data_IF_156541438255
#
_entry.id   IF_156541438255
#
_cell.length_a   1.000
_cell.length_b   1.000
_cell.length_c   1.000
_cell.angle_alpha   90.00
_cell.angle_beta   90.00
_cell.angle_gamma   90.00
#
_symmetry.space_group_name_H-M   'P 1'
#
loop_
_entity.id
_entity.type
_entity.pdbx_description
1 polymer ?
#
# COMPACT_ATOMS: atom_id res chain seq x y z
N UNK A 1 -34.18 1.15 -4.29
CA UNK A 1 -33.57 2.86 -5.05
C UNK A 1 -31.97 1.98 -6.09
N UNK A 2 -31.74 2.86 -6.69
CA UNK A 2 -30.77 2.81 -7.82
C UNK A 2 -29.36 2.83 -7.03
N UNK A 3 -28.49 1.77 -7.55
CA UNK A 3 -27.63 1.76 -6.50
C UNK A 3 -26.39 3.01 -6.66
N UNK A 4 -26.55 4.11 -7.51
CA UNK A 4 -25.84 5.21 -7.77
C UNK A 4 -26.58 5.42 -6.49
N UNK A 5 -27.72 6.09 -6.78
CA UNK A 5 -28.61 6.66 -5.63
C UNK A 5 -28.31 6.26 -4.26
N UNK A 6 -28.56 5.08 -3.66
CA UNK A 6 -27.76 4.11 -2.52
C UNK A 6 -26.31 4.82 -2.19
N UNK A 7 -25.70 4.71 -3.09
CA UNK A 7 -24.04 4.80 -2.74
C UNK A 7 -24.26 6.45 -2.34
N UNK A 8 -24.72 7.11 -3.17
CA UNK A 8 -24.80 8.54 -2.76
C UNK A 8 -25.28 9.26 -1.69
N UNK A 9 -26.48 8.49 -0.94
CA UNK A 9 -27.11 8.38 0.70
C UNK A 9 -26.24 8.16 1.29
N UNK A 10 -25.39 6.83 1.23
CA UNK A 10 -24.62 6.44 2.12
C UNK A 10 -23.55 7.09 2.46
N UNK A 11 -22.83 7.80 0.80
CA UNK A 11 -21.93 9.12 1.41
C UNK A 11 -22.37 10.04 1.83
N UNK A 12 -23.70 10.41 1.95
CA UNK A 12 -24.45 11.53 2.71
C UNK A 12 -24.49 11.19 3.67
N UNK A 13 -24.64 9.90 4.47
CA UNK A 13 -24.94 9.66 5.98
C UNK A 13 -22.88 9.82 6.63
N UNK A 14 -21.92 9.37 5.84
CA UNK A 14 -20.98 8.93 5.99
C UNK A 14 -20.28 10.61 6.03
N UNK A 15 -20.03 11.38 5.57
CA UNK A 15 -19.70 12.49 5.09
C UNK A 15 -19.95 13.65 6.50
N UNK A 16 -20.76 13.21 7.38
CA UNK A 16 -20.98 13.99 8.34
C UNK A 16 -20.00 15.06 9.24
N UNK A 17 -18.62 14.37 8.85
CA UNK A 17 -17.58 15.30 9.42
C UNK A 17 -16.39 15.34 8.75
N UNK A 18 -16.37 15.61 7.58
CA UNK A 18 -15.27 16.31 6.89
C UNK A 18 -14.57 15.17 6.55
N UNK A 19 -13.83 15.27 5.29
CA UNK A 19 -12.83 14.06 4.90
C UNK A 19 -13.21 13.21 3.06
N UNK A 20 -12.47 12.76 2.78
CA UNK A 20 -12.68 11.57 2.49
C UNK A 20 -13.44 10.70 2.95
N UNK A 21 -14.16 9.63 1.89
CA UNK A 21 -15.06 8.14 2.76
C UNK A 21 -14.45 7.40 1.72
N UNK A 22 -14.42 6.60 1.76
CA UNK A 22 -14.35 4.69 1.06
C UNK A 22 -15.13 4.11 2.10
N UNK A 23 -16.28 3.37 1.50
CA UNK A 23 -16.90 2.28 1.76
C UNK A 23 -17.34 1.08 0.92
N UNK A 24 -17.73 0.26 1.46
CA UNK A 24 -18.28 -0.96 0.66
C UNK A 24 -19.43 -1.69 1.23
N UNK A 25 -20.87 -2.14 0.90
CA UNK A 25 -21.43 -2.62 1.19
C UNK A 25 -21.84 -3.89 0.94
N UNK A 26 -21.78 -4.84 2.26
CA UNK A 26 -21.73 -6.33 2.22
C UNK A 26 -22.82 -7.00 3.25
N UNK A 27 -24.00 -7.51 2.37
CA UNK A 27 -25.24 -8.26 3.23
C UNK A 27 -25.74 -7.48 4.37
N UNK A 28 -25.78 -6.11 4.24
CA UNK A 28 -26.46 -5.51 4.88
C UNK A 28 -25.46 -4.69 5.85
N UNK A 29 -24.58 -4.77 5.61
CA UNK A 29 -23.39 -4.20 6.83
C UNK A 29 -22.39 -3.25 5.40
N UNK A 30 -22.31 -1.88 6.15
CA UNK A 30 -21.55 -0.98 5.39
C UNK A 30 -20.18 -0.75 5.90
N UNK A 31 -19.00 -1.43 5.55
CA UNK A 31 -17.80 -1.15 5.85
C UNK A 31 -17.13 0.16 5.44
N UNK A 32 -16.33 1.10 5.97
CA UNK A 32 -16.11 2.13 5.64
C UNK A 32 -15.37 2.79 6.40
N UNK A 33 -14.04 3.67 5.22
CA UNK A 33 -12.93 4.12 6.97
C UNK A 33 -13.31 5.81 5.89
N UNK A 34 -12.71 6.43 6.89
CA UNK A 34 -12.58 8.03 6.36
C UNK A 34 -10.91 8.18 6.74
N UNK A 35 -10.58 9.46 5.65
CA UNK A 35 -9.46 9.91 5.66
C UNK A 35 -9.63 11.71 5.52
N UNK A 36 -8.56 12.67 6.52
CA UNK A 36 -8.74 13.57 6.63
C UNK A 36 -8.43 14.57 5.02
N UNK A 37 -9.31 15.59 5.44
CA UNK A 37 -8.51 16.44 3.91
C UNK A 37 -7.53 17.34 4.02
N UNK A 38 -6.41 17.06 3.27
CA UNK A 38 -5.35 18.49 3.44
C UNK A 38 -4.23 17.61 3.98
N UNK A 39 -4.49 15.91 4.53
CA UNK A 39 -3.00 15.03 5.11
C UNK A 39 -2.69 14.77 3.56
N UNK A 40 -1.08 14.80 3.75
CA UNK A 40 -0.64 14.17 2.71
C UNK A 40 0.06 12.87 3.94
N UNK A 41 -0.01 11.74 3.06
CA UNK A 41 0.13 10.75 3.83
C UNK A 41 0.32 9.59 2.75
N UNK A 42 1.50 8.11 2.59
CA UNK A 42 1.08 6.99 1.64
C UNK A 42 -0.05 6.47 2.45
N UNK A 43 -1.14 6.85 2.32
CA UNK A 43 -2.61 6.45 2.72
C UNK A 43 -3.39 7.29 1.71
N UNK A 44 -4.95 6.76 2.05
CA UNK A 44 -6.17 7.67 1.69
C UNK A 44 -7.51 6.79 2.34
N UNK A 45 -8.54 6.85 1.98
CA UNK A 45 -9.50 6.41 2.67
C UNK A 45 -9.76 5.25 2.21
N UNK A 46 -9.82 4.74 0.35
CA UNK A 46 -9.19 3.74 -0.02
C UNK A 46 -8.15 2.54 0.51
N UNK A 47 -7.23 3.27 0.67
CA UNK A 47 -5.82 2.36 1.25
C UNK A 47 -6.11 2.42 3.09
N UNK A 48 -7.03 3.08 3.40
CA UNK A 48 -7.58 2.42 4.94
C UNK A 48 -8.51 1.50 5.09
N UNK A 49 -9.44 1.60 4.19
CA UNK A 49 -10.59 0.63 3.98
C UNK A 49 -9.91 -0.73 3.49
N UNK A 50 -9.23 -0.72 2.14
CA UNK A 50 -8.87 -1.83 1.82
C UNK A 50 -7.69 -2.83 2.87
N UNK A 51 -6.96 -2.06 3.40
CA UNK A 51 -6.09 -2.81 4.53
C UNK A 51 -6.36 -3.23 5.88
N UNK A 52 -7.77 -2.52 6.49
CA UNK A 52 -8.16 -2.92 7.70
C UNK A 52 -8.97 -3.89 7.25
N UNK A 53 -9.74 -4.37 6.40
CA UNK A 53 -10.63 -5.38 6.24
C UNK A 53 -10.21 -6.16 5.81
N UNK A 54 -8.84 -6.47 5.63
CA UNK A 54 -7.81 -7.80 5.67
C UNK A 54 -7.26 -7.77 6.85
N UNK A 55 -6.89 -6.65 7.64
CA UNK A 55 -6.27 -7.26 9.19
C UNK A 55 -7.94 -7.44 10.00
N UNK A 56 -8.82 -7.07 10.15
CA UNK A 56 -9.78 -7.32 10.82
C UNK A 56 -10.46 -8.27 10.19
N UNK A 57 -10.81 -8.90 8.90
CA UNK A 57 -11.79 -9.96 8.15
C UNK A 57 -10.86 -10.46 7.09
N UNK A 58 -9.82 -11.47 8.36
CA UNK A 58 -8.90 -12.50 7.60
C UNK A 58 -10.13 -13.90 6.71
N UNK A 59 -9.32 -14.07 5.42
CA UNK A 59 -10.65 -14.67 4.65
C UNK A 59 -11.58 -14.31 4.36
N UNK A 60 -12.67 -13.85 5.19
CA UNK A 60 -13.54 -13.05 4.87
C UNK A 60 -13.51 -11.38 3.95
N UNK A 61 -12.25 -10.90 3.97
CA UNK A 61 -11.80 -9.82 3.05
C UNK A 61 -12.40 -10.26 1.65
N UNK A 62 -11.67 -10.97 1.02
CA UNK A 62 -12.01 -11.37 -0.14
C UNK A 62 -13.74 -11.20 -0.85
N UNK A 63 -14.63 -11.83 0.38
CA UNK A 63 -15.83 -11.97 -0.02
C UNK A 63 -16.54 -10.39 -0.31
N UNK A 64 -16.25 -9.64 1.06
CA UNK A 64 -16.46 -8.17 1.37
C UNK A 64 -15.90 -7.48 -0.28
N UNK A 65 -14.84 -7.72 -0.71
CA UNK A 65 -14.01 -7.41 -1.86
C UNK A 65 -14.15 -7.24 -3.10
N UNK A 66 -15.12 -8.63 -3.16
CA UNK A 66 -15.30 -8.83 -4.55
C UNK A 66 -17.15 -7.76 -4.69
N UNK A 67 -17.19 -7.17 -3.58
CA UNK A 67 -18.45 -6.01 -3.87
C UNK A 67 -17.95 -4.78 -4.33
N UNK A 68 -18.60 -3.86 -4.84
CA UNK A 68 -18.16 -2.44 -5.05
C UNK A 68 -17.89 -1.07 -4.11
N UNK A 69 -16.77 -1.17 -4.48
CA UNK A 69 -16.25 0.35 -3.42
C UNK A 69 -16.89 1.48 -4.14
N UNK A 70 -16.80 2.19 -3.26
CA UNK A 70 -17.34 3.75 -3.48
C UNK A 70 -16.41 4.60 -2.42
N UNK A 71 -16.12 5.41 -3.32
CA UNK A 71 -15.18 6.91 -2.38
C UNK A 71 -15.67 8.46 -2.97
N UNK A 72 -15.70 9.41 -1.95
CA UNK A 72 -16.14 10.80 -2.57
C UNK A 72 -14.68 11.13 -3.12
N UNK A 73 -13.81 10.36 -2.89
CA UNK A 73 -12.19 11.32 -3.70
C UNK A 73 -12.39 10.86 -4.67
N UNK A 74 -11.64 11.46 -5.75
CA UNK A 74 -10.52 10.87 -6.66
C UNK A 74 -9.82 9.91 -6.32
N UNK A 75 -9.19 9.45 -7.26
CA UNK A 75 -8.22 7.92 -7.03
C UNK A 75 -6.46 8.74 -7.76
N UNK A 76 -6.31 8.16 -6.90
CA UNK A 76 -4.52 8.18 -6.97
C UNK A 76 -4.32 7.20 -7.87
N UNK A 77 -2.73 6.86 -8.44
CA UNK A 77 -2.30 5.69 -8.97
C UNK A 77 -2.35 4.90 -7.60
N UNK A 78 -1.85 5.16 -6.31
CA UNK A 78 -1.59 3.88 -5.57
C UNK A 78 -3.18 3.71 -5.08
N UNK A 79 -4.29 4.50 -5.01
CA UNK A 79 -5.31 4.01 -4.94
C UNK A 79 -6.16 3.02 -6.12
N UNK A 80 -5.75 2.88 -7.30
CA UNK A 80 -5.82 2.24 -8.32
C UNK A 80 -5.34 0.96 -8.70
N UNK A 81 -3.84 1.24 -8.19
CA UNK A 81 -2.97 -0.01 -8.10
C UNK A 81 -3.50 -1.20 -6.98
N UNK A 82 -3.72 -0.34 -5.80
CA UNK A 82 -4.22 -1.50 -4.26
C UNK A 82 -5.49 -2.06 -5.04
N UNK A 83 -7.12 -1.04 -5.13
CA UNK A 83 -7.72 -1.98 -5.87
C UNK A 83 -7.58 -2.86 -7.22
N UNK A 84 -6.42 -2.46 -8.40
CA UNK A 84 -6.48 -3.37 -9.07
C UNK A 84 -5.61 -4.66 -8.18
N UNK A 85 -5.23 -4.73 -7.74
CA UNK A 85 -4.51 -6.28 -6.85
C UNK A 85 -5.49 -6.73 -5.91
N UNK A 86 -6.08 -5.81 -5.10
CA UNK A 86 -6.87 -6.51 -3.71
C UNK A 86 -8.81 -6.75 -3.96
N UNK A 87 -9.04 -6.00 -5.09
CA UNK A 87 -10.61 -5.76 -5.01
C UNK A 87 -10.65 -5.71 -6.63
N UNK A 88 -12.32 -6.08 -6.67
CA UNK A 88 -12.51 -5.54 -8.33
C UNK A 88 -12.72 -4.93 -8.72
N UNK A 89 -13.82 -3.89 -8.10
CA UNK A 89 -14.34 -2.75 -8.94
C UNK A 89 -14.22 -1.55 -7.33
N UNK A 90 -14.18 -0.26 -8.24
CA UNK A 90 -14.41 0.99 -7.48
C UNK A 90 -15.22 2.15 -8.52
N UNK A 91 -15.94 2.70 -7.79
CA UNK A 91 -16.58 4.37 -8.38
C UNK A 91 -16.21 5.35 -7.50
N UNK A 92 -15.45 6.47 -8.25
CA UNK A 92 -14.73 7.65 -7.39
C UNK A 92 -15.65 8.70 -7.44
N UNK A 93 -15.39 10.11 -6.96
CA UNK A 93 -15.75 11.30 -6.99
C UNK A 93 -17.29 10.93 -7.01
N UNK A 94 -18.09 10.38 -5.84
CA UNK A 94 -19.73 10.10 -5.67
C UNK A 94 -19.53 11.67 -4.74
N UNK A 95 -20.93 11.64 -5.11
CA UNK A 95 -21.32 13.07 -4.23
C UNK A 95 -22.49 12.64 -2.92
N UNK A 96 -22.35 13.15 -2.02
CA UNK A 96 -22.97 12.73 -0.93
C UNK A 96 -24.41 14.12 -1.27
N UNK A 97 -25.38 13.30 -1.83
CA UNK A 97 -26.27 13.12 -1.88
C UNK A 97 -27.47 13.03 -0.99
N UNK A 98 -28.78 13.22 0.16
CA UNK A 98 -29.73 12.93 0.21
C UNK A 98 -30.54 12.17 -0.26
N UNK A 99 -31.24 10.96 -0.38
CA UNK A 99 -32.08 10.07 -0.88
C UNK A 99 -33.00 9.67 -0.07
N UNK A 100 -33.60 10.54 1.35
CA UNK A 100 -34.29 9.70 1.87
C UNK A 100 -33.89 8.66 3.21
N UNK A 101 -34.64 7.88 3.66
CA UNK A 101 -34.27 6.75 4.49
C UNK A 101 -33.81 5.49 3.87
N UNK A 102 -32.71 4.86 4.73
CA UNK A 102 -32.03 4.04 4.65
C UNK A 102 -32.26 2.85 5.95
N UNK A 103 -33.29 2.32 5.52
CA UNK A 103 -33.49 1.37 6.84
C UNK A 103 -32.56 0.07 6.81
N UNK A 104 -32.21 -0.58 8.02
CA UNK A 104 -31.36 -1.97 8.20
C UNK A 104 -30.64 -1.87 7.91
N UNK A 105 -29.59 -0.59 7.73
CA UNK A 105 -27.99 -0.91 7.60
C UNK A 105 -27.16 -0.47 8.35
N UNK A 106 -26.49 -1.72 8.79
CA UNK A 106 -24.96 -1.67 9.76
C UNK A 106 -23.81 -0.78 9.13
N UNK A 107 -23.57 0.06 10.49
CA UNK A 107 -22.12 0.75 9.87
C UNK A 107 -20.87 0.07 10.84
N UNK A 108 -20.19 0.24 10.42
CA UNK A 108 -18.57 -0.48 10.66
C UNK A 108 -17.71 0.26 10.14
N UNK A 109 -16.70 1.21 10.74
CA UNK A 109 -16.31 2.03 10.13
C UNK A 109 -14.40 1.15 10.97
N UNK A 110 -13.49 1.27 9.80
CA UNK A 110 -12.61 0.44 9.99
C UNK A 110 -11.14 1.41 9.50
N UNK A 111 -10.38 1.08 11.06
CA UNK A 111 -9.72 2.32 11.46
C UNK A 111 -10.18 3.58 11.71
N UNK A 112 -9.47 3.92 13.24
CA UNK A 112 -10.00 5.66 13.22
C UNK A 112 -9.81 6.66 12.83
N UNK A 113 -10.63 7.60 12.59
CA UNK A 113 -10.55 8.51 11.55
C UNK A 113 -9.51 9.65 11.62
N UNK A 114 -8.69 9.97 12.89
CA UNK A 114 -7.65 10.36 13.47
C UNK A 114 -6.22 9.56 13.25
N UNK A 115 -6.56 8.18 12.86
CA UNK A 115 -4.93 7.57 12.40
C UNK A 115 -5.03 8.17 10.99
N UNK A 116 -3.79 8.69 10.54
CA UNK A 116 -3.45 8.66 8.85
C UNK A 116 -3.04 7.13 8.31
N UNK A 117 -1.87 6.69 9.09
CA UNK A 117 -2.42 5.35 8.58
C UNK A 117 -2.41 3.89 9.51
N UNK A 118 -3.35 3.33 8.98
CA UNK A 118 -4.07 2.52 9.52
C UNK A 118 -2.56 1.25 10.58
N UNK A 119 -3.35 1.08 11.65
CA UNK A 119 -2.04 -0.02 12.51
C UNK A 119 -2.19 -1.20 12.34
N UNK A 120 -1.43 -1.85 10.75
CA UNK A 120 -1.26 -2.87 11.02
C UNK A 120 -1.10 -4.32 11.85
N UNK A 121 -1.54 -5.17 12.05
CA UNK A 121 -1.79 -6.36 12.76
C UNK A 121 -1.09 -7.44 12.73
N UNK A 122 -0.64 -7.28 11.24
CA UNK A 122 0.43 -8.67 10.38
C UNK A 122 1.12 -7.99 10.10
N UNK A 123 2.17 -7.17 10.53
CA UNK A 123 3.11 -7.30 9.96
C UNK A 123 4.19 -8.09 10.65
N UNK A 124 5.30 -8.52 9.76
CA UNK A 124 6.09 -9.87 10.08
C UNK A 124 6.82 -9.39 11.47
N UNK A 125 7.95 -10.10 11.98
CA UNK A 125 8.61 -9.81 13.07
C UNK A 125 10.08 -8.95 12.13
N UNK A 126 10.11 -9.29 11.00
CA UNK A 126 11.44 -8.36 10.55
C UNK A 126 11.29 -7.12 9.91
N UNK A 127 9.89 -6.87 9.88
CA UNK A 127 9.64 -5.38 9.45
C UNK A 127 9.72 -4.58 10.86
N UNK A 128 9.69 -5.23 11.83
CA UNK A 128 9.95 -4.43 13.47
C UNK A 128 11.22 -4.27 13.98
N UNK A 129 12.55 -4.94 12.93
CA UNK A 129 13.39 -4.79 13.50
C UNK A 129 13.35 -2.58 13.16
N UNK A 130 14.63 -2.53 13.72
CA UNK A 130 15.09 -1.05 14.48
C UNK A 130 15.87 -0.74 12.69
N UNK A 131 15.82 0.38 12.40
CA UNK A 131 16.46 0.97 10.97
C UNK A 131 18.14 0.63 11.08
N UNK A 132 18.58 0.73 12.43
CA UNK A 132 19.99 0.68 13.04
C UNK A 132 20.36 -0.91 12.84
N UNK A 133 19.59 -1.92 13.28
CA UNK A 133 20.11 -2.94 13.23
C UNK A 133 20.26 -3.08 11.99
N UNK A 134 19.07 -3.23 10.67
CA UNK A 134 19.57 -3.32 9.61
C UNK A 134 20.33 -2.39 8.82
N UNK A 135 20.60 -1.57 9.05
CA UNK A 135 21.86 -0.36 8.79
C UNK A 135 23.13 -0.90 8.63
N UNK A 136 23.39 -1.24 10.14
CA UNK A 136 24.02 -2.86 10.58
C UNK A 136 24.54 -3.25 9.77
N UNK A 137 23.72 -4.25 9.24
CA UNK A 137 23.82 -5.59 8.52
C UNK A 137 24.34 -5.15 7.20
N UNK A 138 23.49 -4.06 6.25
CA UNK A 138 23.89 -3.29 4.99
C UNK A 138 25.42 -2.74 5.20
N UNK A 139 25.59 -2.33 6.34
CA UNK A 139 26.71 -1.48 6.27
C UNK A 139 28.03 -2.28 6.56
N UNK A 140 28.09 -3.58 6.93
CA UNK A 140 29.12 -4.83 6.76
C UNK A 140 28.95 -5.23 5.70
N UNK A 141 28.55 -5.32 4.57
CA UNK A 141 28.60 -5.65 3.21
C UNK A 141 28.44 -4.65 2.29
N UNK A 142 29.39 -3.91 2.29
CA UNK A 142 29.64 -2.39 1.58
C UNK A 142 29.19 -2.45 0.11
N UNK A 143 28.33 -1.65 -0.34
CA UNK A 143 27.81 -2.18 -1.91
C UNK A 143 27.53 -0.45 -2.41
N UNK A 144 28.42 -0.46 -3.88
CA UNK A 144 28.56 0.77 -3.96
C UNK A 144 27.93 0.70 -5.32
N UNK A 145 27.52 -0.31 -6.29
CA UNK A 145 27.01 -0.52 -7.31
C UNK A 145 25.34 -1.30 -7.33
N UNK A 146 24.37 -1.24 -7.92
CA UNK A 146 22.95 -1.32 -8.34
C UNK A 146 22.97 -2.88 -8.28
N UNK A 147 23.98 -3.79 -8.71
CA UNK A 147 24.21 -5.10 -9.03
C UNK A 147 24.05 -5.57 -7.16
N UNK A 148 24.87 -5.21 -6.64
CA UNK A 148 25.46 -6.08 -5.21
C UNK A 148 24.85 -4.96 -3.87
N UNK A 149 23.52 -4.00 -4.32
CA UNK A 149 22.41 -3.31 -3.65
C UNK A 149 21.34 -4.32 -4.03
N UNK A 150 21.43 -5.31 -4.89
CA UNK A 150 20.31 -6.41 -5.28
C UNK A 150 20.61 -7.45 -4.42
N UNK A 151 21.80 -7.61 -4.84
CA UNK A 151 22.24 -9.03 -3.62
C UNK A 151 21.73 -8.61 -2.43
N UNK A 152 21.97 -7.77 -1.59
CA UNK A 152 21.46 -6.84 0.09
C UNK A 152 20.41 -6.71 -0.13
N UNK A 153 19.66 -6.61 -0.96
CA UNK A 153 17.51 -6.89 -0.81
C UNK A 153 17.53 -8.22 -1.23
N UNK A 154 17.98 -9.11 -2.17
CA UNK A 154 18.18 -10.62 -1.71
C UNK A 154 18.42 -11.38 -0.54
N UNK A 155 19.64 -10.66 -0.08
CA UNK A 155 20.09 -11.15 1.60
C UNK A 155 18.88 -10.74 2.40
N UNK A 156 18.18 -9.76 2.71
CA UNK A 156 17.00 -9.36 3.39
C UNK A 156 15.73 -10.34 3.16
N UNK A 157 15.22 -10.14 1.84
CA UNK A 157 14.02 -10.80 1.45
C UNK A 157 14.33 -12.90 2.13
N UNK A 158 15.77 -12.97 2.21
CA UNK A 158 15.36 -14.57 2.90
C UNK A 158 15.19 -14.57 4.57
N UNK A 159 14.97 -13.18 5.02
CA UNK A 159 14.78 -13.09 6.57
C UNK A 159 12.89 -13.36 6.57
N UNK A 160 12.24 -13.38 5.92
CA UNK A 160 10.89 -13.90 5.19
C UNK A 160 10.88 -15.65 5.37
N UNK A 161 10.16 -15.84 6.61
CA UNK A 161 9.73 -16.90 6.99
C UNK A 161 9.06 -17.97 5.63
N UNK A 162 9.92 -18.67 5.37
CA UNK A 162 9.29 -20.32 4.54
C UNK A 162 8.95 -21.15 4.96
N UNK A 163 7.88 -21.87 4.48
CA UNK A 163 7.17 -23.01 4.99
C UNK A 163 6.93 -23.49 3.50
N UNK A 164 6.45 -24.65 3.99
CA UNK A 164 6.32 -26.31 2.80
C UNK A 164 4.88 -25.89 2.22
N UNK A 165 3.88 -24.95 2.65
CA UNK A 165 2.29 -24.37 2.52
C UNK A 165 2.66 -23.14 1.59
N UNK A 166 2.60 -22.77 0.45
CA UNK A 166 3.36 -21.65 -0.05
C UNK A 166 2.28 -20.71 -0.07
N UNK A 167 1.02 -20.92 -0.02
CA UNK A 167 0.06 -19.52 0.48
C UNK A 167 -0.09 -19.39 2.28
N UNK A 168 0.54 -19.82 3.18
CA UNK A 168 0.58 -19.64 4.20
C UNK A 168 1.65 -19.07 4.89
N UNK A 169 2.68 -18.87 3.52
CA UNK A 169 3.71 -18.03 3.81
C UNK A 169 4.13 -16.79 2.89
N UNK A 170 4.45 -15.43 3.23
CA UNK A 170 5.26 -14.69 2.13
C UNK A 170 5.81 -15.05 1.62
N UNK A 171 5.95 -14.19 0.32
CA UNK A 171 7.13 -14.20 -0.32
C UNK A 171 8.23 -13.52 0.09
N UNK A 172 9.38 -14.17 -0.58
CA UNK A 172 10.92 -13.51 -0.16
C UNK A 172 10.96 -12.49 -1.12
N UNK A 173 10.18 -11.52 -0.75
CA UNK A 173 10.18 -10.05 -1.37
C UNK A 173 10.85 -9.21 -0.22
N UNK A 174 11.77 -8.22 -0.68
CA UNK A 174 12.33 -6.98 0.06
C UNK A 174 12.35 -5.92 -0.46
N UNK A 175 12.74 -4.84 0.07
CA UNK A 175 13.01 -3.64 -0.48
C UNK A 175 13.26 -2.78 0.36
N UNK A 176 14.60 -1.83 0.27
CA UNK A 176 15.24 -0.63 0.89
C UNK A 176 15.10 0.32 0.34
N UNK A 177 15.45 1.43 0.85
CA UNK A 177 15.76 2.87 0.21
C UNK A 177 16.61 3.15 0.96
N UNK A 178 17.41 3.76 0.14
CA UNK A 178 18.96 5.12 0.47
C UNK A 178 18.70 6.15 0.01
N UNK A 179 19.05 7.27 0.80
CA UNK A 179 19.64 8.49 0.28
C UNK A 179 20.58 8.65 -0.60
N UNK A 180 20.85 9.62 -1.17
CA UNK A 180 21.83 10.67 -2.36
C UNK A 180 23.17 10.08 -1.21
N UNK A 181 23.31 9.86 -0.33
CA UNK A 181 24.71 9.60 0.48
C UNK A 181 24.87 8.42 1.01
N UNK A 182 23.68 7.21 0.01
CA UNK A 182 23.83 5.79 0.59
C UNK A 182 23.49 5.49 2.23
N UNK A 183 22.87 5.72 3.09
CA UNK A 183 22.10 5.82 4.15
C UNK A 183 20.73 5.37 4.25
N UNK A 184 21.06 4.12 4.88
CA UNK A 184 19.53 3.61 4.76
C UNK A 184 18.23 4.49 5.55
N UNK A 185 17.25 5.13 4.74
CA UNK A 185 16.14 5.97 5.49
C UNK A 185 15.46 4.80 5.56
N UNK A 186 14.66 3.37 5.10
CA UNK A 186 13.37 3.04 5.51
C UNK A 186 13.44 1.76 4.82
N UNK A 187 13.41 0.25 4.88
CA UNK A 187 13.00 -0.78 4.11
C UNK A 187 12.02 -1.69 4.66
N UNK A 188 11.61 -2.77 4.13
CA UNK A 188 10.49 -3.34 4.50
C UNK A 188 11.15 -4.82 3.64
N UNK A 189 9.97 -6.06 4.62
CA UNK A 189 9.70 -7.02 3.56
C UNK A 189 8.27 -7.43 3.82
N UNK A 190 8.18 -8.53 2.47
CA UNK A 190 6.79 -8.56 2.14
C UNK A 190 6.13 -9.82 3.48
N UNK A 191 4.99 -9.04 3.89
CA UNK A 191 4.00 -9.75 5.18
C UNK A 191 2.32 -9.85 4.36
N UNK A 192 2.29 -10.34 3.13
CA UNK A 192 1.09 -10.03 2.30
C UNK A 192 0.11 -11.92 2.37
N UNK A 193 1.15 -12.34 3.34
CA UNK A 193 0.16 -13.89 3.44
C UNK A 193 -1.49 -13.37 3.98
N UNK A 194 -1.37 -12.88 4.82
CA UNK A 194 -2.79 -12.37 5.87
C UNK A 194 -3.34 -11.73 4.79
N UNK A 195 -3.01 -10.16 4.44
CA UNK A 195 -2.95 -9.11 4.46
C UNK A 195 -2.53 -8.48 2.81
N UNK A 196 -3.54 -8.87 1.53
CA UNK A 196 -2.76 -8.55 0.48
C UNK A 196 -2.22 -7.50 0.45
N UNK A 197 -2.09 -6.73 1.10
CA UNK A 197 -1.56 -5.34 0.45
C UNK A 197 -0.23 -4.61 1.31
N UNK A 198 0.16 -5.71 2.37
CA UNK A 198 1.61 -5.41 2.94
C UNK A 198 2.43 -6.36 2.09
N UNK A 199 3.05 -5.24 1.11
CA UNK A 199 4.31 -5.78 -0.04
C UNK A 199 5.40 -4.95 1.02
N UNK A 200 6.39 -5.69 0.39
CA UNK A 200 7.73 -4.94 1.08
C UNK A 200 7.94 -3.43 0.53
N UNK A 201 7.74 -2.97 -0.36
CA UNK A 201 7.64 -1.59 -0.88
C UNK A 201 6.46 -0.63 -0.11
N UNK A 202 5.06 -1.50 0.14
CA UNK A 202 3.84 -0.76 0.91
C UNK A 202 4.78 -0.64 2.51
N UNK A 203 5.42 -1.56 3.11
CA UNK A 203 5.87 -1.29 4.19
C UNK A 203 6.65 -0.83 4.30
N UNK A 204 8.12 -0.57 3.99
CA UNK A 204 8.85 0.40 3.39
C UNK A 204 8.30 1.61 2.97
N UNK A 205 7.73 2.30 2.47
CA UNK A 205 6.70 3.37 2.15
C UNK A 205 5.72 4.13 3.63
N UNK A 206 5.08 3.27 3.57
CA UNK A 206 3.96 3.23 5.50
C UNK A 206 5.38 3.50 6.57
N UNK A 207 6.40 2.59 6.53
CA UNK A 207 7.03 3.06 8.17
C UNK A 207 8.08 3.94 7.79
N UNK A 208 8.40 4.77 6.73
CA UNK A 208 9.14 5.67 6.19
C UNK A 208 8.39 6.98 6.70
N UNK A 209 6.54 7.04 6.84
CA UNK A 209 5.95 8.05 6.81
C UNK A 209 6.19 8.35 8.58
N UNK A 210 6.06 6.16 8.98
CA UNK A 210 5.29 6.36 10.33
C UNK A 210 6.63 7.09 11.48
N UNK A 211 7.66 6.62 11.01
CA UNK A 211 8.96 7.07 11.49
C UNK A 211 9.27 8.38 11.42
N UNK A 212 9.43 9.31 10.29
CA UNK A 212 9.29 10.66 10.22
C UNK A 212 8.88 11.72 9.80
N UNK A 213 7.42 11.45 9.24
CA UNK A 213 6.46 12.11 8.76
C UNK A 213 6.73 12.78 7.25
N UNK A 214 7.98 12.07 6.48
CA UNK A 214 8.39 13.25 5.59
C UNK A 214 8.28 11.96 4.18
N UNK A 215 7.77 12.27 2.71
CA UNK A 215 7.84 11.94 1.90
C UNK A 215 9.41 11.07 1.52
N UNK A 216 9.40 10.30 0.26
CA UNK A 216 10.90 9.73 -0.16
C UNK A 216 11.37 11.02 -0.91
N UNK A 217 12.68 11.47 0.03
CA UNK A 217 13.49 12.81 -0.46
C UNK A 217 13.91 12.67 -1.90
N UNK A 218 14.23 13.60 -2.48
CA UNK A 218 14.93 13.78 -3.94
C UNK A 218 16.10 13.20 -3.88
N UNK A 219 16.79 12.30 -4.94
CA UNK A 219 17.64 11.88 -5.32
C UNK A 219 17.85 10.28 -4.81
N UNK A 220 16.65 10.40 -3.74
CA UNK A 220 16.34 8.72 -3.05
C UNK A 220 16.79 7.59 -4.08
N UNK A 221 17.39 6.20 -3.72
CA UNK A 221 17.39 5.41 -4.65
C UNK A 221 16.87 3.83 -3.72
N UNK A 222 15.53 3.11 -3.91
CA UNK A 222 14.71 2.36 -4.29
C UNK A 222 15.15 0.90 -4.39
N UNK A 223 15.76 -0.16 -3.74
CA UNK A 223 16.28 -1.26 -4.21
C UNK A 223 14.64 -2.04 -4.03
N UNK A 224 14.36 -3.29 -5.04
CA UNK A 224 13.65 -4.07 -4.45
C UNK A 224 13.59 -5.28 -5.00
N UNK A 225 13.67 -6.22 -4.48
CA UNK A 225 13.99 -7.61 -5.51
C UNK A 225 13.27 -8.01 -6.52
N UNK A 226 11.93 -7.46 -6.38
CA UNK A 226 11.04 -7.54 -7.71
C UNK A 226 10.72 -6.27 -8.05
N UNK A 227 10.29 -6.56 -9.47
CA UNK A 227 9.63 -5.12 -9.76
C UNK A 227 8.87 -4.70 -9.28
N UNK A 228 8.63 -3.49 -8.67
CA UNK A 228 6.75 -2.99 -8.35
C UNK A 228 5.65 -3.44 -8.76
N UNK A 229 4.79 -3.78 -8.16
CA UNK A 229 3.87 -3.93 -8.96
C UNK A 229 3.07 -2.67 -8.92
N UNK A 230 1.79 -2.13 -9.63
CA UNK A 230 0.89 -1.23 -9.79
C UNK A 230 0.67 -0.63 -8.68
N UNK A 231 0.70 -1.11 -7.74
CA UNK A 231 0.27 -0.81 -6.17
C UNK A 231 1.04 -0.49 -5.57
N UNK A 232 2.62 -1.38 -5.58
CA UNK A 232 3.98 -0.64 -4.83
C UNK A 232 4.44 0.57 -5.72
N UNK A 233 4.12 0.57 -7.13
CA UNK A 233 5.10 1.75 -7.98
C UNK A 233 3.99 2.84 -7.94
N UNK A 234 2.60 2.91 -7.69
CA UNK A 234 1.75 3.94 -6.99
C UNK A 234 1.94 4.41 -6.01
N UNK A 235 2.56 3.89 -4.53
CA UNK A 235 2.36 4.41 -3.77
C UNK A 235 3.99 5.41 -3.51
N UNK A 236 5.06 4.35 -4.26
CA UNK A 236 5.93 4.89 -4.46
C UNK A 236 6.38 6.52 -5.10
N UNK A 237 5.71 6.33 -5.86
CA UNK A 237 5.30 7.39 -6.68
C UNK A 237 5.10 8.75 -6.05
N UNK A 238 3.62 8.44 -5.66
CA UNK A 238 2.77 10.01 -5.07
C UNK A 238 3.27 10.05 -3.42
N UNK A 239 4.32 9.50 -3.09
CA UNK A 239 4.63 9.53 -1.43
C UNK A 239 6.49 10.02 -1.70
N UNK A 240 6.90 10.35 -2.90
CA UNK A 240 8.16 11.13 -3.23
C UNK A 240 7.78 12.66 -3.39
N UNK A 241 9.15 13.10 -3.01
CA UNK A 241 9.25 15.04 -3.09
C UNK A 241 9.36 15.28 -4.35
N UNK A 242 10.33 14.92 -5.26
CA UNK A 242 10.93 14.37 -6.95
C UNK A 242 10.82 13.44 -7.39
N UNK A 243 9.56 12.63 -8.17
CA UNK A 243 9.83 11.74 -8.72
C UNK A 243 11.03 11.62 -9.94
N UNK A 244 10.85 12.55 -10.47
CA UNK A 244 11.94 12.72 -11.80
C UNK A 244 13.66 12.38 -11.28
N UNK A 245 13.91 12.87 -9.96
CA UNK A 245 15.10 12.28 -9.21
C UNK A 245 14.94 10.70 -8.58
N UNK A 246 14.19 9.96 -8.53
CA UNK A 246 13.50 8.70 -8.20
C UNK A 246 14.42 7.65 -8.87
N UNK A 247 15.11 6.92 -8.50
CA UNK A 247 15.60 5.43 -9.30
C UNK A 247 15.29 4.46 -8.41
N UNK A 248 13.88 3.63 -9.18
CA UNK A 248 14.56 2.28 -8.97
C UNK A 248 14.76 1.17 -9.72
N UNK A 249 15.61 0.26 -8.79
CA UNK A 249 16.27 -1.44 -8.92
C UNK A 249 15.35 -2.36 -8.65
N UNK A 250 15.67 -3.61 -9.67
CA UNK A 250 15.05 -4.40 -9.34
C UNK A 250 16.03 -5.76 -9.88
N UNK A 251 15.25 -6.97 -9.81
CA UNK A 251 16.57 -8.07 -10.24
C UNK A 251 15.63 -9.18 -10.61
N UNK A 252 14.08 -9.02 -10.43
CA UNK A 252 13.40 -10.06 -11.00
C UNK A 252 12.17 -9.60 -11.28
N UNK A 253 11.84 -9.79 -12.79
CA UNK A 253 10.43 -9.35 -13.25
C UNK A 253 9.53 -10.37 -13.26
N UNK A 254 8.43 -10.25 -12.39
CA UNK A 254 7.29 -10.82 -12.44
C UNK A 254 6.56 -10.97 -14.05
N UNK A 255 6.13 -12.08 -14.39
CA UNK A 255 5.54 -12.17 -15.94
C UNK A 255 4.12 -11.90 -15.87
N UNK A 256 3.35 -11.60 -14.44
CA UNK A 256 2.27 -10.80 -14.41
C UNK A 256 1.55 -9.98 -15.10
N UNK A 257 0.51 -9.28 -15.70
CA UNK A 257 0.10 -8.08 -15.41
C UNK A 257 -0.08 -6.85 -14.34
N UNK A 258 0.31 -7.23 -13.73
CA UNK A 258 0.38 -5.93 -12.52
C UNK A 258 1.87 -5.17 -12.07
N UNK A 259 3.08 -5.60 -12.52
CA UNK A 259 3.90 -5.03 -12.71
C UNK A 259 4.40 -4.36 -14.19
N UNK A 260 3.24 -4.83 -14.95
CA UNK A 260 3.97 -4.00 -16.55
C UNK A 260 3.25 -2.66 -16.81
N UNK A 261 3.46 -1.28 -17.38
CA UNK A 261 2.78 -0.36 -17.10
C UNK A 261 2.46 0.33 -16.30
N UNK A 262 3.64 0.52 -15.31
CA UNK A 262 3.16 0.80 -14.04
C UNK A 262 3.14 2.25 -14.05
N UNK A 263 3.18 3.56 -13.37
CA UNK A 263 3.90 4.59 -13.28
C UNK A 263 5.09 4.46 -13.17
N UNK A 264 5.79 3.99 -12.30
CA UNK A 264 7.20 4.00 -12.59
C UNK A 264 7.82 3.49 -14.06
N UNK A 265 7.21 2.25 -14.94
CA UNK A 265 7.50 2.08 -16.12
C UNK A 265 6.83 3.42 -17.19
N UNK A 266 6.07 4.48 -16.98
CA UNK A 266 5.62 5.28 -18.04
C UNK A 266 6.82 6.20 -17.78
N UNK A 267 7.08 6.54 -16.89
CA UNK A 267 8.71 7.96 -16.34
C UNK A 267 9.82 7.02 -16.31
N UNK A 268 9.69 6.32 -16.89
CA UNK A 268 11.54 5.76 -17.01
C UNK A 268 12.31 5.17 -15.78
N UNK A 269 11.17 4.85 -14.51
CA UNK A 269 12.09 5.37 -13.24
C UNK A 269 12.77 3.85 -12.99
N UNK A 270 11.94 2.94 -13.31
CA UNK A 270 12.49 1.32 -13.41
C UNK A 270 13.47 1.30 -14.08
N UNK A 271 14.80 0.27 -13.52
CA UNK A 271 15.82 -0.15 -13.75
C UNK A 271 16.05 -1.83 -13.17
N UNK A 272 16.02 -2.25 -14.44
CA UNK A 272 16.00 -4.04 -14.49
C UNK A 272 17.42 -4.58 -14.14
N UNK A 273 18.41 -4.76 -13.39
CA UNK A 273 19.31 -5.45 -12.93
C UNK A 273 19.27 -6.96 -13.53
N UNK A 274 19.93 -7.52 -14.61
CA UNK A 274 20.14 -8.70 -14.78
C UNK A 274 21.21 -9.36 -14.07
N UNK A 275 20.65 -10.35 -12.91
CA UNK A 275 21.62 -11.21 -12.37
C UNK A 275 22.74 -11.66 -13.32
#
# INVERSE_FOLDING_TARGET
MLAEKRAEHIAFLLASEGGEVAFVEDKGTVYFARFPVGVAAPSSAVVKLLQGLFDRFVDHSFFILRQRIYTTAGLTEMCRGMVKVVAKRITENIRPRDHGELAGLQFVEIGDASQILLPVAYLSQENQKSIQEVAGWLGSHAAVIPARQLELASGLARWVPRGSVLHDYDRDIAAFLLNDQGQLLSYGVNSNSKNKTLHAEVNLVQRLHRETGRPIPAGAVLYSTHKPCKMCAGMIYHWCEDPSQLKVYYSVEEKGGLSRQTVLDQHGLNHHISK
#
